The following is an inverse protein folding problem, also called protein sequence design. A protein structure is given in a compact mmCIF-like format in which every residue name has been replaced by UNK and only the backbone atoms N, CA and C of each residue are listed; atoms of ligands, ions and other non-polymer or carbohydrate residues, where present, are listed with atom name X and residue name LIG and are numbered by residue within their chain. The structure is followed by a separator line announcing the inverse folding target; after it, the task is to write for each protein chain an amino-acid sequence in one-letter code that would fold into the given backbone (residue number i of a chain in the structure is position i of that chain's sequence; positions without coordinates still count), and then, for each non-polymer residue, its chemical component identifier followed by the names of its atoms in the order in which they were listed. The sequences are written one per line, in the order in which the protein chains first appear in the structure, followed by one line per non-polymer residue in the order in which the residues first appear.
data_IF_339336605019
#
_entry.id   IF_339336605019
#
_cell.length_a   1.000
_cell.length_b   1.000
_cell.length_c   1.000
_cell.angle_alpha   90.00
_cell.angle_beta   90.00
_cell.angle_gamma   90.00
#
_symmetry.space_group_name_H-M   'P 1'
#
loop_
_entity.id
_entity.type
_entity.pdbx_description
1 polymer ?
#
# COMPACT_ATOMS: atom_id res chain seq x y z
N UNK A 1 -4.13 -5.69 -10.35
CA UNK A 1 -2.99 -6.51 -10.02
C UNK A 1 -3.20 -7.18 -8.56
N UNK A 2 -2.17 -8.11 -8.88
CA UNK A 2 -2.77 -9.64 -8.27
C UNK A 2 -1.92 -9.58 -6.74
N UNK A 3 -0.68 -8.63 -6.36
CA UNK A 3 0.98 -8.62 -5.67
C UNK A 3 0.66 -7.33 -5.14
N UNK A 4 1.14 -7.17 -3.85
CA UNK A 4 1.33 -5.74 -3.48
C UNK A 4 2.90 -5.34 -3.92
N UNK A 5 3.78 -6.20 -4.76
CA UNK A 5 4.77 -6.09 -5.60
C UNK A 5 4.54 -5.14 -6.89
N UNK A 6 3.11 -5.85 -7.78
CA UNK A 6 3.22 -5.05 -8.83
C UNK A 6 2.73 -4.24 -8.58
N UNK A 7 1.85 -3.88 -7.58
CA UNK A 7 1.37 -2.67 -6.91
C UNK A 7 2.57 -1.75 -6.87
N UNK A 8 3.33 -2.03 -6.13
CA UNK A 8 4.52 -1.01 -5.92
C UNK A 8 5.45 -0.81 -7.22
N UNK A 9 5.20 -1.46 -7.91
CA UNK A 9 6.03 -1.32 -9.73
C UNK A 9 4.94 -0.17 -10.31
N UNK A 10 3.39 -0.42 -10.26
CA UNK A 10 2.79 0.45 -10.77
C UNK A 10 3.06 2.24 -10.63
N UNK A 11 3.31 2.04 -9.15
CA UNK A 11 3.20 3.40 -8.47
C UNK A 11 4.38 4.03 -8.89
N UNK A 12 5.93 3.41 -8.40
CA UNK A 12 7.00 3.75 -9.46
C UNK A 12 7.02 4.00 -10.53
N UNK A 13 6.59 3.49 -11.63
CA UNK A 13 6.08 4.02 -12.59
C UNK A 13 5.32 5.20 -12.93
N UNK A 14 4.21 4.98 -12.49
CA UNK A 14 3.42 6.11 -12.29
C UNK A 14 4.17 7.67 -12.16
N UNK A 15 5.24 7.68 -10.92
CA UNK A 15 6.06 8.12 -10.80
C UNK A 15 6.99 9.16 -11.58
N UNK A 16 7.73 8.34 -12.44
CA UNK A 16 8.56 8.06 -13.22
C UNK A 16 7.96 9.05 -14.66
N UNK A 17 6.52 8.52 -14.64
CA UNK A 17 5.82 8.88 -16.11
C UNK A 17 5.59 10.13 -16.28
N UNK A 18 6.29 11.03 -17.40
CA UNK A 18 6.40 12.82 -17.87
C UNK A 18 4.69 13.06 -17.82
N UNK A 19 4.06 12.23 -18.40
CA UNK A 19 2.60 12.73 -18.71
C UNK A 19 1.64 12.48 -17.24
N UNK A 20 2.23 11.96 -16.30
CA UNK A 20 1.29 12.07 -15.19
C UNK A 20 1.35 13.56 -14.64
N UNK A 21 0.04 14.04 -13.93
CA UNK A 21 0.05 14.89 -13.65
C UNK A 21 0.70 15.57 -12.37
N UNK A 22 1.13 16.78 -11.77
CA UNK A 22 1.50 16.56 -10.55
C UNK A 22 0.96 16.36 -9.45
N UNK A 23 -0.51 16.32 -8.98
CA UNK A 23 -1.25 16.00 -8.36
C UNK A 23 -1.86 14.58 -8.15
N UNK A 24 -1.50 13.69 -9.46
CA UNK A 24 -1.51 12.31 -9.16
C UNK A 24 0.31 11.62 -9.05
N UNK A 25 0.71 12.45 -9.49
CA UNK A 25 2.26 12.13 -8.80
C UNK A 25 2.48 12.22 -7.53
N UNK A 26 2.22 12.85 -6.53
CA UNK A 26 2.26 13.08 -5.42
C UNK A 26 1.28 12.18 -4.62
N UNK A 27 0.01 11.85 -5.00
CA UNK A 27 -1.14 10.68 -4.56
C UNK A 27 -0.09 9.25 -4.83
N UNK A 28 0.81 9.08 -5.79
CA UNK A 28 1.42 7.73 -6.02
C UNK A 28 2.39 7.57 -4.99
N UNK A 29 3.02 8.59 -5.20
CA UNK A 29 4.24 8.34 -4.19
C UNK A 29 3.69 8.62 -2.43
N UNK A 30 2.65 9.01 -2.25
CA UNK A 30 1.87 9.12 -0.71
C UNK A 30 1.57 7.54 -0.70
N UNK A 31 1.47 6.81 -1.95
CA UNK A 31 0.06 5.20 -1.61
C UNK A 31 1.66 5.11 -1.73
N UNK A 32 2.94 5.10 -2.39
CA UNK A 32 4.16 4.19 -2.67
C UNK A 32 4.55 3.71 -1.11
N UNK A 33 4.54 5.10 -0.42
CA UNK A 33 5.11 4.85 0.82
C UNK A 33 4.59 4.00 2.11
N UNK A 34 3.03 4.07 2.05
CA UNK A 34 1.96 3.35 2.34
C UNK A 34 2.46 1.90 2.24
N UNK A 35 2.87 1.80 1.00
CA UNK A 35 2.95 0.47 1.04
C UNK A 35 4.26 -0.42 1.00
N UNK A 36 5.29 0.89 1.47
CA UNK A 36 6.55 0.34 1.82
C UNK A 36 6.30 0.02 3.00
N UNK A 37 5.55 0.63 3.89
CA UNK A 37 5.47 1.20 5.41
C UNK A 37 4.94 -0.55 5.15
N UNK A 38 4.00 -0.66 5.04
CA UNK A 38 3.16 -1.97 4.89
C UNK A 38 3.67 -3.33 4.64
N UNK A 39 4.70 -3.17 4.02
CA UNK A 39 5.62 -4.48 3.52
C UNK A 39 6.96 -4.64 4.68
N UNK A 40 7.06 -3.27 5.07
CA UNK A 40 7.99 -3.45 6.59
C UNK A 40 7.23 -4.03 7.86
N UNK A 41 5.99 -4.33 8.21
CA UNK A 41 5.41 -4.73 9.02
C UNK A 41 4.75 -5.61 8.87
N UNK A 42 4.35 -6.11 7.95
CA UNK A 42 4.36 -7.89 7.37
C UNK A 42 5.52 -8.49 6.89
N UNK A 43 6.51 -8.08 6.89
CA UNK A 43 7.80 -8.52 6.62
C UNK A 43 7.64 -10.16 6.36
N UNK A 44 7.60 -10.66 7.51
CA UNK A 44 7.34 -11.93 7.98
C UNK A 44 6.24 -12.94 7.21
N UNK A 45 5.42 -12.32 6.78
CA UNK A 45 4.18 -12.65 6.14
C UNK A 45 4.61 -12.69 4.83
N UNK A 46 5.25 -11.68 4.32
CA UNK A 46 5.23 -11.59 2.72
C UNK A 46 6.58 -12.65 2.54
N UNK A 47 7.85 -13.07 3.42
CA UNK A 47 8.41 -13.92 3.45
C UNK A 47 7.85 -15.13 3.44
N UNK A 48 6.87 -15.58 4.06
CA UNK A 48 6.46 -16.50 4.37
C UNK A 48 5.04 -17.04 3.17
N UNK A 49 5.16 -16.35 2.15
CA UNK A 49 4.25 -16.28 0.69
C UNK A 49 2.85 -15.63 0.95
N UNK A 50 2.66 -14.72 1.38
CA UNK A 50 1.53 -13.88 1.50
C UNK A 50 1.87 -12.41 0.52
N UNK A 51 1.91 -12.45 -0.83
CA UNK A 51 2.14 -11.70 -1.27
C UNK A 51 0.47 -10.61 -1.92
N UNK A 52 0.01 -10.65 -1.07
CA UNK A 52 -1.38 -10.15 -1.92
C UNK A 52 -1.29 -8.70 -1.75
N UNK A 53 -2.00 -7.68 -2.80
CA UNK A 53 -2.12 -6.63 -2.67
C UNK A 53 -3.41 -6.07 -1.91
N UNK A 54 -2.64 -4.89 -0.23
CA UNK A 54 -3.40 -4.88 0.62
C UNK A 54 -4.49 -3.61 -0.26
N UNK A 55 -6.22 -3.75 -0.09
CA UNK A 55 -6.88 -2.78 -0.42
C UNK A 55 -6.62 -1.11 0.62
N UNK A 56 -7.37 -0.19 0.48
CA UNK A 56 -7.09 0.79 1.06
C UNK A 56 -7.70 0.89 2.50
N UNK A 57 -8.12 0.13 3.16
CA UNK A 57 -9.00 0.15 4.77
C UNK A 57 -7.60 -0.60 5.08
N UNK A 58 -6.87 -1.91 4.57
CA UNK A 58 -5.92 -2.58 5.17
C UNK A 58 -4.68 -1.77 5.42
N UNK A 59 -5.01 -0.89 4.12
CA UNK A 59 -2.97 -0.11 4.84
C UNK A 59 -3.68 1.35 5.46
N UNK A 60 -4.69 1.91 5.74
CA UNK A 60 -5.36 2.74 6.20
C UNK A 60 -4.70 1.93 8.16
N UNK A 61 -5.80 0.85 8.06
CA UNK A 61 -5.57 0.24 9.18
C UNK A 61 -4.23 -0.34 9.92
N UNK A 62 -2.96 -0.68 8.60
CA UNK A 62 -1.70 -0.66 9.47
C UNK A 62 -1.11 0.73 10.00
N UNK A 63 -1.27 1.58 9.42
CA UNK A 63 -1.38 2.88 9.72
C UNK A 63 -1.77 3.64 11.00
N UNK A 64 -3.30 3.26 11.51
CA UNK A 64 -3.97 3.64 12.09
C UNK A 64 -4.51 2.57 13.14
N UNK A 65 -4.46 1.62 13.89
CA UNK A 65 -4.92 0.32 14.33
C UNK A 65 -5.54 0.93 15.19
N UNK A 66 -5.58 2.16 15.75
CA UNK A 66 -6.90 2.45 17.14
C UNK A 66 -7.99 2.94 16.63
N UNK A 67 -7.98 3.50 15.01
CA UNK A 67 -9.18 3.54 14.79
C UNK A 67 -10.63 2.67 14.51
N UNK A 68 -11.48 3.50 15.02
CA UNK A 68 -12.74 2.38 15.14
C UNK A 68 -13.06 1.75 13.96
N UNK A 69 -12.62 2.25 12.77
CA UNK A 69 -13.09 1.18 11.25
C UNK A 69 -12.57 -0.01 11.66
N UNK A 70 -10.96 0.04 11.95
CA UNK A 70 -10.03 -0.80 12.43
C UNK A 70 -10.68 -2.07 13.41
N UNK A 71 -10.95 -1.68 14.19
CA UNK A 71 -11.25 -1.97 15.68
C UNK A 71 -13.01 -3.29 14.96
N UNK A 72 -13.80 -2.43 14.29
CA UNK A 72 -15.19 -3.26 14.21
C UNK A 72 -14.77 -4.26 13.10
N UNK A 73 -13.55 -4.19 12.58
CA UNK A 73 -13.10 -5.39 11.18
C UNK A 73 -13.23 -6.65 11.11
N UNK A 74 -13.27 -6.77 12.86
CA UNK A 74 -12.74 -8.07 13.14
C UNK A 74 -13.60 -8.61 13.66
N UNK A 75 -14.32 -10.23 12.51
CA UNK A 75 -15.25 -10.63 13.63
C UNK A 75 -15.06 -11.62 12.55
#
# INVERSE_FOLDING_TARGET
MKTIEDHIDFDKQRIEDPTVSSAARRHYKDELHELEEYVEHHKLEIEGGDHHDPNALELFCDLHPDEPECLVYDD
#
